data_IF_266392812980
#
_entry.id   IF_266392812980
#
_cell.length_a   1.000
_cell.length_b   1.000
_cell.length_c   1.000
_cell.angle_alpha   90.00
_cell.angle_beta   90.00
_cell.angle_gamma   90.00
#
_symmetry.space_group_name_H-M   'P 1'
#
loop_
_entity.id
_entity.type
_entity.pdbx_description
1 polymer ?
#
# COMPACT_ATOMS: atom_id res chain seq x y z
N UNK A 1 -23.59 65.26 -56.56
CA UNK A 1 -24.19 64.32 -55.27
C UNK A 1 -23.54 62.98 -56.17
N UNK A 2 -22.66 62.46 -57.42
CA UNK A 2 -22.02 61.50 -57.14
C UNK A 2 -20.64 61.26 -56.49
N UNK A 3 -19.93 62.41 -56.02
CA UNK A 3 -18.58 61.81 -55.38
C UNK A 3 -19.43 61.50 -53.37
N UNK A 4 -20.49 61.84 -52.88
CA UNK A 4 -21.20 61.35 -52.10
C UNK A 4 -21.79 60.49 -52.13
N UNK A 5 -22.30 59.62 -53.17
CA UNK A 5 -22.46 58.28 -53.34
C UNK A 5 -21.22 57.47 -53.02
N UNK A 6 -20.18 57.60 -53.73
CA UNK A 6 -19.19 56.85 -53.47
C UNK A 6 -18.31 57.00 -52.16
N UNK A 7 -18.43 58.13 -51.19
CA UNK A 7 -17.94 58.06 -49.72
C UNK A 7 -19.33 56.75 -49.29
N UNK A 8 -20.11 56.89 -49.25
CA UNK A 8 -20.84 56.20 -48.41
C UNK A 8 -20.77 54.48 -49.58
N UNK A 9 -20.44 54.45 -50.22
CA UNK A 9 -20.11 53.04 -50.71
C UNK A 9 -18.70 52.41 -50.40
N UNK A 10 -17.99 53.43 -49.73
CA UNK A 10 -16.61 53.42 -49.05
C UNK A 10 -16.43 53.37 -47.62
N UNK A 11 -17.37 54.07 -47.02
CA UNK A 11 -17.88 53.83 -45.62
C UNK A 11 -18.30 52.51 -45.25
N UNK A 12 -19.09 51.87 -46.29
CA UNK A 12 -20.09 50.93 -46.04
C UNK A 12 -18.91 49.82 -46.73
N UNK A 13 -18.10 49.55 -46.95
CA UNK A 13 -17.28 48.98 -47.29
C UNK A 13 -16.40 48.61 -46.51
N UNK A 14 -16.12 49.54 -45.50
CA UNK A 14 -15.21 49.58 -44.23
C UNK A 14 -15.65 49.03 -43.23
N UNK A 15 -16.71 49.25 -43.60
CA UNK A 15 -17.47 48.99 -41.64
C UNK A 15 -17.92 47.34 -42.13
N UNK A 16 -18.16 46.66 -43.14
CA UNK A 16 -18.46 45.22 -44.04
C UNK A 16 -16.74 44.35 -43.42
N UNK A 17 -15.83 45.37 -43.52
CA UNK A 17 -14.48 44.21 -43.30
C UNK A 17 -14.22 44.38 -41.96
N UNK A 18 -14.42 45.59 -41.54
CA UNK A 18 -14.49 45.68 -39.75
C UNK A 18 -15.80 44.85 -39.02
N UNK A 19 -16.77 44.53 -39.55
CA UNK A 19 -17.86 43.79 -38.99
C UNK A 19 -17.47 42.13 -39.30
N UNK A 20 -16.74 41.87 -40.48
CA UNK A 20 -15.97 40.42 -40.43
C UNK A 20 -15.06 40.06 -40.21
N UNK A 21 -13.83 40.92 -39.56
CA UNK A 21 -12.89 40.84 -38.52
C UNK A 21 -13.27 40.58 -37.17
N UNK A 22 -14.06 41.34 -36.77
CA UNK A 22 -14.94 40.92 -35.78
C UNK A 22 -15.72 39.68 -35.12
N UNK A 23 -16.60 39.40 -36.15
CA UNK A 23 -16.84 38.10 -36.52
C UNK A 23 -15.66 36.82 -36.22
N UNK A 24 -14.92 36.66 -37.41
CA UNK A 24 -13.64 35.80 -37.51
C UNK A 24 -13.03 36.19 -35.79
N UNK A 25 -12.49 37.12 -35.26
CA UNK A 25 -11.96 36.98 -34.42
C UNK A 25 -13.18 36.37 -33.01
N UNK A 26 -14.12 36.47 -32.83
CA UNK A 26 -15.13 36.10 -31.91
C UNK A 26 -15.33 34.47 -32.45
N UNK A 27 -15.14 34.30 -33.41
CA UNK A 27 -15.91 32.29 -33.89
C UNK A 27 -14.28 32.08 -33.19
N UNK A 28 -13.19 32.98 -33.22
CA UNK A 28 -12.04 32.14 -32.95
C UNK A 28 -11.46 31.73 -31.58
N UNK A 29 -12.14 32.68 -30.82
CA UNK A 29 -12.17 33.21 -29.27
C UNK A 29 -12.85 32.27 -28.59
N UNK A 30 -14.41 31.79 -29.16
CA UNK A 30 -15.40 30.62 -29.15
C UNK A 30 -14.70 29.71 -29.05
N UNK A 31 -14.12 29.46 -30.49
CA UNK A 31 -13.47 27.99 -30.51
C UNK A 31 -12.24 28.00 -29.91
N UNK A 32 -11.18 28.01 -29.28
CA UNK A 32 -10.01 28.38 -28.32
C UNK A 32 -10.44 28.17 -27.16
N UNK A 33 -11.57 28.61 -26.97
CA UNK A 33 -12.89 28.85 -25.29
C UNK A 33 -13.20 27.38 -25.22
N UNK A 34 -13.85 26.59 -26.26
CA UNK A 34 -13.91 25.42 -26.43
C UNK A 34 -13.48 24.12 -26.39
N UNK A 35 -12.14 24.48 -27.11
CA UNK A 35 -11.00 23.64 -26.96
C UNK A 35 -10.51 23.40 -25.68
N UNK A 36 -9.96 25.06 -25.22
CA UNK A 36 -9.52 24.83 -23.93
C UNK A 36 -10.09 24.30 -22.34
N UNK A 37 -11.66 24.10 -22.77
CA UNK A 37 -12.44 23.87 -21.84
C UNK A 37 -12.76 22.10 -22.12
N UNK A 38 -12.76 21.34 -23.41
CA UNK A 38 -12.25 19.96 -23.86
C UNK A 38 -10.88 19.63 -23.46
N UNK A 39 -9.74 20.50 -23.02
CA UNK A 39 -8.88 19.89 -22.86
C UNK A 39 -8.96 19.89 -21.31
N UNK A 40 -9.14 20.70 -20.64
CA UNK A 40 -9.90 20.82 -19.32
C UNK A 40 -10.44 19.67 -18.81
N UNK A 41 -11.37 19.63 -19.44
CA UNK A 41 -12.23 18.32 -18.77
C UNK A 41 -12.07 16.81 -19.21
N UNK A 42 -10.77 17.21 -20.11
CA UNK A 42 -10.09 15.84 -20.66
C UNK A 42 -8.72 15.34 -19.18
N UNK A 43 -8.23 17.09 -19.03
CA UNK A 43 -7.24 16.83 -18.21
C UNK A 43 -7.21 16.82 -16.58
N UNK A 44 -8.38 17.24 -16.05
CA UNK A 44 -9.17 17.20 -15.11
C UNK A 44 -9.07 15.42 -14.20
N UNK A 45 -8.46 14.58 -13.81
CA UNK A 45 -8.32 13.26 -13.02
C UNK A 45 -9.75 13.58 -12.56
N UNK A 46 -11.04 12.89 -13.19
CA UNK A 46 -12.24 12.45 -12.45
C UNK A 46 -11.71 11.45 -11.36
N UNK A 47 -11.06 12.65 -10.52
CA UNK A 47 -11.08 12.13 -9.38
C UNK A 47 -12.54 11.67 -8.55
N UNK A 48 -12.50 10.03 -8.08
CA UNK A 48 -13.77 9.77 -7.89
C UNK A 48 -14.34 10.72 -6.63
N UNK A 49 -15.84 11.60 -6.57
CA UNK A 49 -15.55 12.17 -5.59
C UNK A 49 -15.68 11.13 -3.86
N UNK A 50 -14.79 12.00 -3.02
CA UNK A 50 -14.15 11.18 -2.24
C UNK A 50 -15.22 10.24 -1.55
N UNK A 51 -15.13 8.99 -1.64
CA UNK A 51 -16.28 8.17 -0.98
C UNK A 51 -16.71 8.17 0.32
N UNK A 52 -17.36 8.24 1.01
CA UNK A 52 -18.18 8.31 2.11
C UNK A 52 -17.44 7.39 3.11
N UNK A 53 -16.90 6.59 1.76
CA UNK A 53 -16.57 5.22 3.25
C UNK A 53 -15.06 4.97 2.74
N UNK A 54 -14.15 4.30 2.85
CA UNK A 54 -12.80 3.64 1.97
C UNK A 54 -13.04 2.75 1.13
N UNK A 55 -12.87 2.72 0.13
CA UNK A 55 -13.37 1.74 -1.26
C UNK A 55 -12.22 0.80 -0.68
N UNK A 56 -13.60 -0.35 -0.85
CA UNK A 56 -12.88 -1.86 -0.25
C UNK A 56 -12.93 -2.75 -1.12
N UNK A 57 -11.86 -2.68 -2.43
CA UNK A 57 -11.68 -3.28 -3.57
C UNK A 57 -12.20 -4.65 -3.61
N UNK A 58 -13.38 -5.46 -3.88
CA UNK A 58 -14.01 -6.30 -3.71
C UNK A 58 -13.83 -7.42 -5.19
N UNK A 59 -12.77 -8.44 -5.04
CA UNK A 59 -12.52 -9.22 -6.01
C UNK A 59 -14.16 -10.36 -5.72
N UNK A 60 -13.84 -10.64 -7.34
CA UNK A 60 -15.40 -11.60 -7.45
C UNK A 60 -14.68 -13.06 -6.52
N UNK A 61 -15.58 -13.68 -6.04
CA UNK A 61 -15.40 -15.05 -5.40
C UNK A 61 -14.84 -16.21 -6.99
N UNK A 62 -15.01 -16.29 -8.29
CA UNK A 62 -14.18 -16.72 -9.01
C UNK A 62 -13.00 -16.61 -8.80
N UNK A 63 -12.63 -15.09 -8.93
CA UNK A 63 -11.25 -14.44 -8.74
C UNK A 63 -10.61 -15.10 -7.62
N UNK A 64 -10.99 -15.27 -6.57
CA UNK A 64 -10.35 -15.66 -5.21
C UNK A 64 -10.77 -17.22 -5.40
N UNK A 65 -11.40 -18.04 -5.86
CA UNK A 65 -10.99 -19.33 -6.07
C UNK A 65 -9.35 -19.40 -7.15
N UNK A 66 -9.49 -18.44 -8.04
CA UNK A 66 -8.63 -18.72 -9.07
C UNK A 66 -7.44 -18.19 -8.49
N UNK A 67 -7.40 -17.20 -7.73
CA UNK A 67 -5.91 -16.92 -6.49
C UNK A 67 -5.54 -18.54 -5.32
N UNK A 68 -6.57 -18.64 -4.73
CA UNK A 68 -6.60 -20.09 -4.50
C UNK A 68 -5.98 -21.23 -4.77
N UNK A 69 -6.26 -21.31 -6.25
CA UNK A 69 -5.81 -22.01 -7.13
C UNK A 69 -3.98 -22.11 -7.59
N UNK A 70 -4.06 -20.85 -7.58
CA UNK A 70 -2.45 -20.47 -8.41
C UNK A 70 -1.62 -20.47 -7.20
N UNK A 71 -1.72 -20.97 -5.85
CA UNK A 71 -0.91 -20.92 -4.73
C UNK A 71 -0.77 -22.74 -4.84
N UNK A 72 -0.64 -23.24 -6.03
CA UNK A 72 -0.89 -24.32 -6.10
C UNK A 72 0.46 -24.93 -7.11
N UNK A 73 0.51 -23.51 -8.38
CA UNK A 73 1.43 -23.28 -9.39
C UNK A 73 2.48 -23.79 -9.29
N UNK A 74 3.26 -24.20 -10.27
CA UNK A 74 4.66 -25.06 -10.91
C UNK A 74 5.43 -23.95 -10.55
N UNK A 75 5.21 -23.04 -10.91
CA UNK A 75 6.18 -21.84 -10.51
C UNK A 75 5.98 -20.86 -9.28
N UNK A 76 7.22 -20.97 -8.38
CA UNK A 76 7.28 -20.71 -7.28
C UNK A 76 6.84 -18.89 -7.41
N UNK A 77 7.31 -18.37 -8.36
CA UNK A 77 6.78 -16.64 -8.03
C UNK A 77 5.14 -16.43 -8.10
N UNK A 78 4.70 -17.37 -8.99
CA UNK A 78 3.33 -17.78 -8.92
C UNK A 78 2.38 -17.54 -7.72
N UNK A 79 2.89 -19.06 -7.27
CA UNK A 79 2.42 -19.02 -5.78
C UNK A 79 2.56 -17.96 -4.92
N UNK A 80 3.86 -17.60 -4.41
CA UNK A 80 4.12 -16.52 -3.60
C UNK A 80 3.16 -15.24 -4.10
N UNK A 81 2.80 -14.61 -4.98
CA UNK A 81 1.72 -13.72 -6.17
C UNK A 81 0.91 -14.07 -5.84
N UNK A 82 0.60 -14.78 -5.63
CA UNK A 82 -0.86 -15.49 -5.24
C UNK A 82 -1.30 -15.37 -3.75
N UNK A 83 -0.59 -15.97 -3.08
CA UNK A 83 -0.63 -16.12 -1.47
C UNK A 83 -0.50 -14.77 -0.95
N UNK A 84 0.29 -13.93 -1.49
CA UNK A 84 0.63 -12.36 -1.13
C UNK A 84 -0.68 -11.45 -1.29
N UNK A 85 -1.24 -11.97 -2.49
CA UNK A 85 -2.27 -11.34 -2.30
C UNK A 85 -3.23 -11.94 -1.72
N UNK A 86 -3.62 -12.96 -2.06
CA UNK A 86 -4.61 -13.17 -0.69
C UNK A 86 -4.62 -12.85 0.59
N UNK A 87 -3.20 -12.79 1.19
CA UNK A 87 -3.44 -12.51 2.11
C UNK A 87 -3.85 -10.76 2.53
N UNK A 88 -3.12 -9.79 1.21
CA UNK A 88 -3.74 -8.69 1.52
C UNK A 88 -5.30 -8.16 1.20
N UNK A 89 -5.77 -9.03 0.57
CA UNK A 89 -7.69 -9.22 0.76
C UNK A 89 -7.92 -9.98 1.83
N UNK A 90 -7.28 -10.14 3.09
CA UNK A 90 -7.59 -10.83 4.00
C UNK A 90 -8.15 -11.76 4.05
N UNK A 91 -8.30 -12.78 2.79
CA UNK A 91 -9.11 -14.42 3.01
C UNK A 91 -8.56 -15.09 4.16
N UNK A 92 -9.72 -15.21 4.37
CA UNK A 92 -9.89 -16.50 5.00
C UNK A 92 -8.83 -17.22 4.97
N UNK A 93 -8.57 -18.13 4.07
CA UNK A 93 -7.83 -19.78 3.44
C UNK A 93 -6.03 -18.99 3.59
N UNK A 94 -5.98 -18.02 3.25
CA UNK A 94 -4.82 -17.06 3.54
C UNK A 94 -3.80 -17.41 4.64
N UNK A 95 -3.85 -17.54 5.86
CA UNK A 95 -3.21 -18.55 6.76
C UNK A 95 -2.87 -19.64 6.39
N UNK A 96 -4.22 -20.56 6.10
CA UNK A 96 -3.77 -21.44 6.05
C UNK A 96 -2.84 -22.46 5.02
N UNK A 97 -2.93 -21.47 3.99
CA UNK A 97 -2.42 -21.58 2.76
C UNK A 97 -0.78 -20.97 2.74
N UNK A 98 -0.41 -19.76 3.40
CA UNK A 98 1.09 -19.36 4.28
C UNK A 98 1.25 -20.73 5.19
N UNK A 99 0.89 -21.14 5.91
CA UNK A 99 1.24 -21.95 7.01
C UNK A 99 1.92 -23.99 6.30
N UNK A 100 0.82 -24.10 4.88
CA UNK A 100 1.75 -25.03 4.11
C UNK A 100 2.60 -24.85 3.62
N UNK A 101 2.65 -23.63 3.13
CA UNK A 101 3.86 -23.03 2.15
C UNK A 101 5.28 -23.18 3.03
N UNK A 102 5.25 -22.94 4.39
CA UNK A 102 6.22 -22.75 4.96
C UNK A 102 6.59 -24.60 4.89
N UNK A 103 5.71 -25.18 5.15
CA UNK A 103 5.48 -27.09 5.29
C UNK A 103 6.21 -27.53 4.21
N UNK A 104 5.99 -26.94 3.43
CA UNK A 104 5.80 -27.78 2.17
C UNK A 104 6.67 -27.21 0.63
N UNK A 105 7.15 -25.45 0.92
CA UNK A 105 8.16 -25.01 -0.12
C UNK A 105 8.98 -25.96 -0.33
N UNK A 106 9.86 -25.74 -1.19
CA UNK A 106 11.40 -26.34 -1.20
C UNK A 106 12.19 -25.17 -1.44
N UNK A 107 11.20 -23.90 -2.39
CA UNK A 107 12.72 -22.72 -2.93
C UNK A 107 12.54 -21.95 -1.32
N UNK A 108 14.04 -22.06 -1.04
CA UNK A 108 14.31 -21.07 0.13
C UNK A 108 13.57 -19.76 -0.03
N UNK A 109 13.84 -18.62 -1.60
CA UNK A 109 13.94 -17.74 -1.76
C UNK A 109 12.32 -17.23 -1.60
N UNK A 110 11.04 -18.35 -1.60
CA UNK A 110 9.86 -18.07 -1.92
C UNK A 110 9.71 -18.29 -0.13
N UNK A 111 10.27 -18.44 0.83
CA UNK A 111 9.86 -18.99 2.45
C UNK A 111 10.57 -17.28 2.75
N UNK A 112 12.09 -17.15 2.47
CA UNK A 112 12.24 -15.62 2.66
C UNK A 112 11.21 -15.01 2.25
N UNK A 113 10.63 -14.88 1.66
CA UNK A 113 9.72 -13.52 0.63
C UNK A 113 8.06 -13.87 1.86
N UNK A 114 8.00 -14.33 2.09
CA UNK A 114 7.02 -14.76 3.02
C UNK A 114 6.96 -14.16 4.29
N UNK A 115 8.53 -14.28 5.02
CA UNK A 115 8.72 -14.15 6.42
C UNK A 115 8.65 -12.44 6.16
N UNK A 116 9.23 -11.71 5.03
CA UNK A 116 9.15 -10.88 4.70
C UNK A 116 7.95 -9.79 4.95
N UNK A 117 7.08 -10.15 3.99
CA UNK A 117 5.59 -10.11 4.15
C UNK A 117 4.89 -10.01 5.78
N UNK A 118 5.47 -11.00 5.89
CA UNK A 118 4.66 -11.44 7.22
C UNK A 118 5.11 -9.64 8.46
N UNK A 119 6.24 -10.04 8.22
CA UNK A 119 7.05 -8.96 9.08
C UNK A 119 6.67 -7.28 8.92
N UNK A 120 6.37 -6.92 7.75
CA UNK A 120 5.63 -5.71 8.03
C UNK A 120 4.12 -5.53 8.83
N UNK A 121 3.55 -6.64 7.97
CA UNK A 121 1.90 -6.69 8.59
C UNK A 121 1.58 -6.26 10.19
N UNK A 122 3.00 -7.13 11.44
CA UNK A 122 2.90 -6.56 12.40
C UNK A 122 1.57 -7.24 13.23
N UNK A 123 0.72 -8.01 13.00
CA UNK A 123 -0.41 -8.47 13.11
C UNK A 123 0.10 -10.09 13.94
N UNK A 124 -1.02 -9.99 15.29
CA UNK A 124 -1.23 -11.10 16.40
C UNK A 124 -0.61 -12.49 15.03
N UNK A 125 -1.64 -12.45 13.68
CA UNK A 125 -1.73 -13.43 13.24
C UNK A 125 -0.51 -13.77 12.32
N UNK A 126 0.15 -12.79 11.59
CA UNK A 126 1.50 -13.26 11.30
C UNK A 126 2.61 -13.47 12.23
N UNK A 127 2.49 -12.92 13.31
CA UNK A 127 3.26 -13.55 14.41
C UNK A 127 3.33 -14.76 14.67
N UNK A 128 1.88 -15.50 14.68
CA UNK A 128 1.41 -16.53 15.04
C UNK A 128 2.41 -17.59 13.31
N UNK A 129 2.28 -16.96 12.71
CA UNK A 129 2.95 -17.42 11.10
C UNK A 129 4.49 -17.71 11.19
N UNK A 130 5.03 -16.59 11.30
CA UNK A 130 6.27 -16.44 11.89
C UNK A 130 6.91 -17.58 12.54
N UNK A 131 6.30 -17.78 13.64
CA UNK A 131 7.00 -18.89 14.72
C UNK A 131 6.92 -20.29 14.12
N UNK A 132 5.83 -20.43 13.21
CA UNK A 132 5.88 -21.64 12.26
C UNK A 132 7.34 -21.69 11.69
N UNK A 133 7.31 -20.32 10.86
CA UNK A 133 9.13 -20.28 9.98
C UNK A 133 10.05 -20.78 11.14
N UNK A 134 10.16 -20.11 12.34
CA UNK A 134 10.97 -20.59 13.75
C UNK A 134 11.01 -21.79 13.61
N UNK A 135 10.44 -22.80 13.22
CA UNK A 135 10.77 -24.38 13.55
C UNK A 135 10.98 -24.85 11.96
N UNK A 136 11.67 -24.33 11.14
CA UNK A 136 11.97 -24.49 9.73
C UNK A 136 13.39 -25.19 9.80
N UNK A 137 13.28 -26.39 8.75
CA UNK A 137 14.76 -27.27 9.09
C UNK A 137 15.76 -26.26 8.39
N UNK A 138 15.97 -25.43 7.61
CA UNK A 138 16.91 -24.21 7.27
C UNK A 138 17.41 -23.62 7.65
N UNK A 139 18.82 -23.35 8.00
CA UNK A 139 19.10 -22.32 9.55
C UNK A 139 18.59 -20.64 9.10
N UNK A 140 18.42 -20.59 7.86
CA UNK A 140 18.84 -19.03 6.82
C UNK A 140 17.28 -19.01 7.10
N UNK A 141 16.30 -19.32 7.39
CA UNK A 141 14.83 -19.36 6.96
C UNK A 141 14.76 -19.13 8.79
N UNK A 142 15.32 -19.79 9.71
CA UNK A 142 15.01 -19.87 11.06
C UNK A 142 15.66 -18.38 11.77
N UNK A 143 16.60 -18.06 11.20
CA UNK A 143 17.83 -16.76 11.33
C UNK A 143 16.49 -15.36 10.99
N UNK A 144 15.98 -15.47 9.89
CA UNK A 144 15.45 -14.64 9.32
C UNK A 144 14.07 -14.22 10.25
N UNK A 145 13.13 -15.39 10.11
CA UNK A 145 11.97 -15.51 10.98
C UNK A 145 12.34 -14.50 12.55
N UNK A 146 13.50 -15.13 13.15
CA UNK A 146 13.84 -14.42 14.24
C UNK A 146 13.94 -13.16 14.42
N UNK A 147 14.52 -12.52 13.70
CA UNK A 147 15.17 -11.38 12.94
C UNK A 147 13.80 -10.38 13.04
N UNK A 148 12.62 -11.10 12.10
CA UNK A 148 11.52 -10.93 11.95
C UNK A 148 10.78 -10.28 13.22
N UNK A 149 10.26 -11.59 13.91
CA UNK A 149 9.98 -11.20 15.26
C UNK A 149 10.42 -10.42 15.95
N UNK A 150 11.63 -10.20 16.19
CA UNK A 150 12.62 -9.19 16.83
C UNK A 150 11.85 -7.79 16.86
N UNK A 151 11.24 -7.92 15.24
CA UNK A 151 10.96 -5.99 15.06
C UNK A 151 9.35 -5.49 15.39
N UNK A 152 8.60 -6.72 15.97
CA UNK A 152 7.40 -6.31 16.35
C UNK A 152 6.97 -5.69 17.55
N UNK A 153 8.49 -5.00 18.46
CA UNK A 153 8.54 -4.52 19.49
C UNK A 153 7.43 -4.46 20.87
N UNK A 154 6.46 -6.07 20.59
CA UNK A 154 5.60 -6.14 21.41
C UNK A 154 5.89 -7.75 22.20
N UNK A 155 5.63 -7.67 23.61
CA UNK A 155 5.65 -9.21 24.15
C UNK A 155 5.42 -10.19 24.08
N UNK A 156 4.11 -10.07 23.36
CA UNK A 156 3.20 -11.48 22.84
C UNK A 156 4.36 -12.19 22.11
N UNK A 157 5.59 -11.36 21.32
CA UNK A 157 6.73 -12.41 20.77
C UNK A 157 7.16 -12.94 21.24
N UNK A 158 7.71 -12.46 22.64
CA UNK A 158 8.76 -12.79 23.70
C UNK A 158 8.74 -15.00 24.02
N UNK A 159 7.51 -15.02 24.08
CA UNK A 159 7.23 -16.59 24.48
C UNK A 159 7.42 -17.64 22.75
N UNK A 160 7.44 -16.72 21.07
CA UNK A 160 7.95 -17.19 20.13
C UNK A 160 9.19 -17.27 19.69
N UNK A 161 10.07 -16.25 20.75
CA UNK A 161 11.28 -16.81 20.66
C UNK A 161 12.22 -17.43 21.99
N UNK A 162 11.34 -17.81 22.92
CA UNK A 162 11.81 -18.29 23.36
C UNK A 162 12.23 -20.22 23.36
N UNK A 163 11.45 -20.59 22.07
CA UNK A 163 11.10 -21.77 21.37
C UNK A 163 12.65 -21.98 20.76
N UNK A 164 13.63 -20.83 20.30
CA UNK A 164 14.34 -21.27 19.72
C UNK A 164 15.75 -20.82 20.42
N UNK A 165 15.45 -20.43 21.51
CA UNK A 165 16.81 -20.45 22.64
C UNK A 165 17.21 -21.54 22.94
N UNK A 166 17.12 -22.55 23.02
CA UNK A 166 17.27 -23.79 22.50
C UNK A 166 17.95 -24.68 21.31
N UNK A 167 17.58 -23.77 20.18
CA UNK A 167 18.19 -24.25 19.24
C UNK A 167 19.42 -24.63 18.59
N UNK A 168 19.66 -26.03 18.06
CA UNK A 168 20.82 -26.74 17.96
C UNK A 168 22.18 -25.54 17.01
N UNK A 169 21.61 -24.61 16.42
CA UNK A 169 22.66 -23.17 15.96
C UNK A 169 22.67 -22.54 16.87
N UNK A 170 24.27 -21.84 17.09
CA UNK A 170 24.54 -21.09 18.10
C UNK A 170 24.19 -19.99 17.68
N UNK A 171 24.06 -19.54 16.57
CA UNK A 171 23.92 -18.10 16.36
C UNK A 171 22.22 -17.93 15.64
N UNK A 172 21.66 -19.08 16.01
CA UNK A 172 20.03 -18.78 15.71
C UNK A 172 19.77 -18.26 17.70
N UNK A 173 20.03 -19.55 18.37
CA UNK A 173 20.28 -18.91 20.29
C UNK A 173 20.67 -17.19 20.32
N UNK A 174 21.98 -16.69 19.77
CA UNK A 174 22.56 -15.65 19.83
C UNK A 174 21.41 -14.48 18.96
N UNK A 175 20.91 -14.85 18.56
CA UNK A 175 19.65 -13.91 17.87
C UNK A 175 18.68 -13.81 18.32
N UNK A 176 18.12 -15.11 18.82
CA UNK A 176 16.90 -14.83 19.82
C UNK A 176 17.21 -14.17 20.94
N UNK A 177 18.21 -14.24 21.97
CA UNK A 177 18.06 -13.35 22.99
C UNK A 177 18.65 -12.08 22.48
N UNK A 178 19.52 -11.68 21.45
CA UNK A 178 19.22 -10.13 21.29
C UNK A 178 17.74 -9.40 20.93
N UNK A 179 17.15 -10.18 20.00
CA UNK A 179 15.61 -9.66 19.72
C UNK A 179 14.99 -9.60 20.92
N UNK A 180 15.11 -10.75 22.02
CA UNK A 180 14.11 -10.42 23.36
C UNK A 180 14.56 -9.15 23.81
N UNK A 181 16.03 -9.02 24.15
CA UNK A 181 16.33 -8.29 24.90
C UNK A 181 16.25 -6.69 24.00
N UNK A 182 16.43 -6.52 22.44
CA UNK A 182 15.19 -5.34 21.78
C UNK A 182 13.84 -5.01 21.80
N UNK A 183 13.31 -5.94 22.34
CA UNK A 183 11.91 -6.24 22.47
C UNK A 183 11.50 -5.55 23.78
N UNK A 184 12.27 -5.94 24.67
CA UNK A 184 12.72 -5.30 26.52
C UNK A 184 12.78 -4.06 26.45
N UNK A 185 13.72 -3.21 25.29
CA UNK A 185 14.16 -2.04 25.36
C UNK A 185 13.34 -1.29 24.99
N UNK A 186 12.56 -2.02 24.21
CA UNK A 186 11.12 -1.31 23.24
C UNK A 186 10.33 -0.95 24.29
N UNK A 187 9.85 -1.84 24.46
CA UNK A 187 8.95 -1.76 25.77
C UNK A 187 9.23 -0.97 26.90
N UNK A 188 10.56 -0.84 27.31
CA UNK A 188 10.73 0.48 28.65
C UNK A 188 10.66 1.67 28.18
N UNK A 189 11.19 1.78 27.30
CA UNK A 189 11.20 2.91 26.11
C UNK A 189 9.76 3.74 26.10
N UNK A 190 8.78 3.32 25.78
CA UNK A 190 7.73 3.53 25.49
C UNK A 190 6.69 4.05 26.70
N UNK A 191 7.24 3.05 27.68
CA UNK A 191 6.55 3.20 29.12
C UNK A 191 7.53 4.42 29.34
N UNK A 192 8.75 4.59 29.69
CA UNK A 192 8.95 6.39 29.55
C UNK A 192 8.48 7.52 28.90
N UNK A 193 8.38 7.03 27.80
CA UNK A 193 7.24 8.32 26.91
C UNK A 193 5.83 8.83 27.43
N UNK A 194 5.19 7.66 27.49
CA UNK A 194 3.65 7.41 28.15
C UNK A 194 4.15 8.19 29.33
N UNK A 195 4.92 8.23 30.16
CA UNK A 195 4.97 8.46 31.81
C UNK A 195 5.41 9.97 31.76
N UNK A 196 6.38 10.22 30.53
CA UNK A 196 6.93 11.85 30.21
C UNK A 196 5.22 12.46 29.88
N UNK A 197 4.48 11.51 28.24
CA UNK A 197 3.45 12.49 28.67
C UNK A 197 2.26 13.00 29.40
N UNK A 198 2.37 11.50 30.17
CA UNK A 198 1.33 11.84 31.28
C UNK A 198 1.51 13.01 32.32
N UNK A 199 3.21 13.32 32.93
CA UNK A 199 3.62 14.33 33.48
C UNK A 199 3.32 15.95 33.09
N UNK A 200 3.46 15.83 31.60
CA UNK A 200 3.51 16.95 30.49
C UNK A 200 1.97 17.59 30.30
N UNK A 201 1.09 16.26 30.83
CA UNK A 201 -0.20 16.77 30.83
C UNK A 201 -0.99 17.63 32.02
N UNK A 202 -1.41 18.85 31.63
CA UNK A 202 -2.12 19.78 32.53
C UNK A 202 -2.91 19.10 33.34
N UNK A 203 -3.28 18.90 34.89
CA UNK A 203 -4.46 18.00 35.83
C UNK A 203 -5.58 18.86 35.54
N UNK A 204 -5.50 19.69 34.75
CA UNK A 204 -7.27 20.47 34.99
C UNK A 204 -7.42 21.39 33.43
N UNK A 205 -8.28 20.85 32.93
CA UNK A 205 -8.93 21.63 31.60
C UNK A 205 -9.68 22.87 32.38
N UNK A 206 -9.17 24.11 32.85
CA UNK A 206 -10.38 25.21 33.23
C UNK A 206 -11.21 25.48 31.54
N UNK A 207 -12.66 24.98 31.75
CA UNK A 207 -13.53 25.54 30.67
C UNK A 207 -13.98 27.02 31.10
#
# INVERSE_FOLDING_TARGET
MKWFLMLLIFIAGIYYIVNQRKREVQVKEATQISQAERIRSLSDPVLPAKPDKPYVMKFSMQTIKTLRNLTQDSNEKVRFAAAELLWQLQDESAPSIIKNMFENETELPIKKMLIDMLAKDKSKLSLALLTEALKDYDRDIRLQAVQAIGKFSNKEAIPSLSLVLEDTDEEVRLRALEAVNLIRQDIEKHKEQQLRELQTKPLFRIE
#
